data_IF_974911503849
#
_entry.id   IF_974911503849
#
_cell.length_a   1.000
_cell.length_b   1.000
_cell.length_c   1.000
_cell.angle_alpha   90.00
_cell.angle_beta   90.00
_cell.angle_gamma   90.00
#
_symmetry.space_group_name_H-M   'P 1'
#
loop_
_entity.id
_entity.type
_entity.pdbx_description
1 polymer ?
#
# COMPACT_ATOMS: atom_id res chain seq x y z
N UNK A 1 -5.19 5.93 -18.27
CA UNK A 1 -5.75 3.84 -17.09
C UNK A 1 -5.49 4.78 -15.30
N UNK A 2 -6.49 4.70 -15.13
CA UNK A 2 -6.10 4.68 -13.19
C UNK A 2 -5.55 3.56 -12.57
N UNK A 3 -4.18 3.60 -12.62
CA UNK A 3 -3.23 2.71 -11.43
C UNK A 3 -4.01 2.74 -10.29
N UNK A 4 -4.20 1.02 -9.34
CA UNK A 4 -4.85 0.92 -8.15
C UNK A 4 -3.58 0.07 -7.87
N UNK A 5 -3.52 0.74 -6.55
CA UNK A 5 -2.91 0.15 -5.31
C UNK A 5 -3.17 -0.18 -4.18
N UNK A 6 -2.79 -1.65 -3.94
CA UNK A 6 -2.88 -2.14 -2.29
C UNK A 6 -1.74 -1.26 -1.40
N UNK A 7 -1.46 -0.75 -0.63
CA UNK A 7 -0.22 -0.39 -0.21
C UNK A 7 -0.31 -1.31 0.97
N UNK A 8 1.02 -1.77 1.11
CA UNK A 8 1.88 -2.28 2.50
C UNK A 8 2.37 -1.75 3.19
N UNK A 9 1.78 -1.92 4.44
CA UNK A 9 1.98 -0.65 5.90
C UNK A 9 3.21 -0.59 6.18
N UNK A 10 4.49 -1.28 5.80
CA UNK A 10 5.52 -1.14 5.75
C UNK A 10 6.38 0.06 4.93
N UNK A 11 5.59 -0.24 3.32
CA UNK A 11 5.59 1.35 2.40
C UNK A 11 5.32 2.86 2.78
N UNK A 12 4.18 2.98 3.95
CA UNK A 12 3.96 3.87 4.15
C UNK A 12 4.79 4.04 5.41
N UNK A 13 4.98 3.39 6.48
CA UNK A 13 6.61 3.79 7.37
C UNK A 13 7.54 3.96 6.84
N UNK A 14 8.12 3.47 5.71
CA UNK A 14 9.41 3.62 5.06
C UNK A 14 9.18 5.26 4.05
N UNK A 15 8.23 5.28 3.20
CA UNK A 15 7.67 6.86 3.21
C UNK A 15 8.25 8.04 3.97
N UNK A 16 7.39 7.71 5.72
CA UNK A 16 7.19 8.83 6.06
C UNK A 16 8.36 8.59 7.19
N UNK A 17 9.34 7.91 7.21
CA UNK A 17 11.04 7.53 7.80
C UNK A 17 11.86 8.55 7.16
N UNK A 18 11.55 8.35 5.85
CA UNK A 18 12.37 8.50 4.40
C UNK A 18 13.02 10.45 4.78
N UNK A 19 14.11 10.51 4.72
CA UNK A 19 14.94 11.59 4.77
C UNK A 19 15.22 11.72 3.01
N UNK A 20 14.68 11.52 2.41
CA UNK A 20 14.97 11.27 0.97
C UNK A 20 13.82 11.78 -0.09
N UNK A 21 13.94 12.67 -0.33
CA UNK A 21 12.09 12.87 -1.07
C UNK A 21 12.40 12.12 -2.33
N UNK A 22 13.32 12.00 -3.20
CA UNK A 22 13.41 11.06 -4.54
C UNK A 22 13.17 9.11 -3.81
N UNK A 23 13.42 8.53 -2.68
CA UNK A 23 12.75 7.41 -2.29
C UNK A 23 11.73 6.88 -2.72
N UNK A 24 11.83 5.60 -3.53
CA UNK A 24 10.97 4.73 -4.35
C UNK A 24 9.72 4.86 -3.08
N UNK A 25 9.52 4.73 -2.20
CA UNK A 25 8.52 4.55 -0.96
C UNK A 25 7.49 5.64 -0.92
N UNK A 26 8.49 7.45 -0.87
CA UNK A 26 8.00 8.23 -1.12
C UNK A 26 7.05 8.59 -2.53
N UNK A 27 8.14 8.63 -3.26
CA UNK A 27 7.29 8.99 -4.72
C UNK A 27 6.12 8.24 -4.69
N UNK A 28 5.83 7.29 -4.20
CA UNK A 28 4.42 5.76 -4.35
C UNK A 28 3.64 6.68 -3.62
N UNK A 29 3.93 7.42 -2.72
CA UNK A 29 3.22 8.11 -1.71
C UNK A 29 2.87 9.24 -2.34
N UNK A 30 3.71 9.96 -3.11
CA UNK A 30 3.26 11.21 -4.01
C UNK A 30 2.51 11.08 -4.64
N UNK A 31 2.52 9.74 -5.78
CA UNK A 31 1.42 9.73 -7.08
C UNK A 31 -0.04 8.93 -6.46
N UNK A 32 -0.01 8.57 -5.21
CA UNK A 32 -1.15 8.20 -4.70
C UNK A 32 -1.83 9.77 -3.82
N UNK A 33 -1.24 10.81 -3.47
CA UNK A 33 -1.75 12.40 -3.15
C UNK A 33 -2.11 13.08 -4.32
N UNK A 34 -1.05 12.98 -5.45
CA UNK A 34 -1.61 13.39 -6.54
C UNK A 34 -3.08 12.91 -7.45
N UNK A 35 -3.33 11.68 -6.79
CA UNK A 35 -4.04 10.99 -7.58
C UNK A 35 -4.10 10.74 -8.66
N UNK A 36 -2.83 10.15 -9.15
CA UNK A 36 -2.46 9.31 -9.76
C UNK A 36 -2.32 8.09 -10.08
N UNK A 37 -2.07 7.54 -8.28
CA UNK A 37 -2.26 6.41 -7.91
C UNK A 37 -3.82 6.18 -7.30
N UNK A 38 -4.82 5.16 -7.51
CA UNK A 38 -5.70 5.39 -6.58
C UNK A 38 -5.61 4.30 -5.73
N UNK A 39 -5.49 4.65 -4.13
CA UNK A 39 -5.39 3.19 -2.73
C UNK A 39 -6.56 2.47 -2.76
N UNK A 40 -6.07 1.28 -2.53
CA UNK A 40 -7.71 0.30 -2.72
C UNK A 40 -7.38 -0.55 -0.85
N UNK A 41 -7.98 -0.46 -0.37
CA UNK A 41 -8.24 -1.38 0.96
C UNK A 41 -9.21 -1.67 1.63
N UNK A 42 -9.93 -2.38 2.48
CA UNK A 42 -10.63 -2.64 3.36
C UNK A 42 -10.25 -2.36 4.74
N UNK A 43 -11.37 -2.40 5.64
CA UNK A 43 -11.04 -2.23 7.36
C UNK A 43 -10.18 -2.71 7.98
N UNK A 44 -9.92 -4.11 7.58
CA UNK A 44 -8.34 -4.98 8.15
C UNK A 44 -6.79 -3.99 7.79
N UNK A 45 -7.25 -3.63 6.92
CA UNK A 45 -5.84 -3.08 6.09
C UNK A 45 -5.92 -1.31 7.20
N UNK A 46 -6.98 -0.61 6.77
CA UNK A 46 -7.18 0.70 7.59
C UNK A 46 -6.60 0.59 9.02
N UNK A 47 -7.14 -0.73 9.71
CA UNK A 47 -6.99 -0.91 10.92
C UNK A 47 -5.18 -1.40 11.22
N UNK A 48 -4.64 -2.02 10.35
CA UNK A 48 -3.43 -2.08 10.75
C UNK A 48 -2.14 -0.67 10.39
N UNK A 49 -3.32 0.12 9.41
CA UNK A 49 -2.35 1.39 9.21
C UNK A 49 -2.57 1.70 10.65
N UNK A 50 -3.53 2.35 10.80
CA UNK A 50 -3.65 2.83 12.84
C UNK A 50 -2.63 2.24 13.61
N UNK A 51 -2.94 1.45 13.95
CA UNK A 51 -2.55 0.29 14.79
C UNK A 51 -0.82 0.38 14.31
N UNK A 52 -0.15 0.05 13.26
CA UNK A 52 1.28 0.52 13.10
C UNK A 52 1.86 1.68 13.24
N UNK A 53 1.15 2.47 12.67
CA UNK A 53 1.86 4.07 12.37
C UNK A 53 1.86 4.68 13.65
N UNK A 54 1.05 4.59 14.90
CA UNK A 54 0.86 4.81 16.41
C UNK A 54 1.83 4.17 17.05
N UNK A 55 2.55 3.47 16.47
CA UNK A 55 4.08 2.49 17.95
C UNK A 55 4.84 3.96 17.78
N UNK A 56 5.24 3.87 18.94
CA UNK A 56 5.65 4.79 19.74
C UNK A 56 7.16 4.62 19.03
N UNK A 57 7.95 3.64 18.85
CA UNK A 57 9.48 3.35 17.91
C UNK A 57 9.05 4.48 16.96
N UNK A 58 8.35 4.79 16.09
CA UNK A 58 8.38 5.33 14.72
C UNK A 58 7.90 6.55 15.40
N UNK A 59 7.43 7.11 16.59
CA UNK A 59 7.63 8.85 16.94
C UNK A 59 6.71 9.67 15.88
N UNK A 60 5.75 8.99 15.02
CA UNK A 60 4.48 9.82 14.45
C UNK A 60 3.84 10.73 15.47
N UNK A 61 3.58 12.11 15.01
CA UNK A 61 2.39 12.50 15.59
C UNK A 61 1.05 11.87 15.98
N UNK A 62 0.53 12.36 16.45
CA UNK A 62 -1.35 11.38 16.24
C UNK A 62 -2.09 12.23 15.15
N UNK A 63 -1.87 13.28 15.28
CA UNK A 63 -2.55 14.02 14.32
C UNK A 63 -2.30 13.50 12.94
N UNK A 64 -0.80 13.15 12.55
CA UNK A 64 -0.05 12.86 11.34
C UNK A 64 -0.96 11.76 10.76
N UNK A 65 -1.27 10.64 11.81
CA UNK A 65 -1.30 9.69 11.35
C UNK A 65 -2.82 9.51 10.74
N UNK A 66 -3.58 10.18 11.91
CA UNK A 66 -5.55 10.85 11.83
C UNK A 66 -5.25 11.29 9.90
N UNK A 67 -4.73 12.44 9.83
CA UNK A 67 -4.87 13.31 8.45
C UNK A 67 -4.40 12.37 7.62
N UNK A 68 -3.26 11.39 7.55
CA UNK A 68 -3.08 10.35 6.45
C UNK A 68 -3.79 9.49 6.05
N UNK A 69 -4.52 9.14 7.12
CA UNK A 69 -5.87 7.97 7.13
C UNK A 69 -7.26 8.11 6.41
N UNK A 70 -7.08 9.60 6.79
CA UNK A 70 -8.50 10.36 6.00
C UNK A 70 -8.14 10.81 4.99
N UNK A 71 -6.81 11.13 4.34
CA UNK A 71 -6.70 11.67 2.95
C UNK A 71 -6.54 10.13 2.03
N UNK A 72 -5.68 9.29 2.76
CA UNK A 72 -6.06 7.65 1.60
C UNK A 72 -7.73 7.66 1.48
N UNK A 73 -8.44 7.64 2.91
CA UNK A 73 -10.02 7.24 2.51
C UNK A 73 -10.67 8.28 1.36
N UNK A 74 -10.23 9.59 1.55
CA UNK A 74 -10.59 10.63 0.27
C UNK A 74 -10.11 10.40 -0.73
N UNK A 75 -8.77 9.62 -1.10
CA UNK A 75 -8.61 9.34 -2.43
C UNK A 75 -8.86 8.05 -2.56
N UNK A 76 -9.08 7.14 -1.97
CA UNK A 76 -8.95 5.47 -2.31
C UNK A 76 -10.41 5.23 -2.23
N UNK A 77 -10.59 3.74 -2.53
CA UNK A 77 -11.47 3.33 -2.74
C UNK A 77 -11.45 1.74 -1.33
N UNK A 78 -13.08 2.02 -0.37
CA UNK A 78 -12.87 1.28 0.90
C UNK A 78 -13.98 -0.17 -0.23
N UNK A 79 -12.71 -1.38 -0.37
CA UNK A 79 -13.85 -2.29 -0.87
C UNK A 79 -14.04 -3.59 0.51
N UNK A 80 -15.32 -4.08 0.37
CA UNK A 80 -15.19 -5.21 0.80
C UNK A 80 -14.49 -6.72 0.44
N UNK A 81 -13.90 -7.87 1.23
CA UNK A 81 -13.10 -9.39 0.86
C UNK A 81 -13.89 -9.76 1.41
N UNK A 82 -14.02 -11.14 0.63
CA UNK A 82 -14.36 -12.43 0.77
C UNK A 82 -12.96 -13.41 1.41
N UNK A 83 -12.95 -13.76 3.05
CA UNK A 83 -12.29 -14.46 3.09
C UNK A 83 -12.13 -15.90 1.95
N UNK A 84 -11.06 -15.94 1.51
CA UNK A 84 -10.44 -16.20 0.30
C UNK A 84 -10.06 -18.27 0.40
N UNK A 85 -9.77 -18.47 2.06
CA UNK A 85 -8.83 -19.66 2.87
C UNK A 85 -7.40 -19.29 2.50
N UNK A 86 -7.05 -18.00 1.66
CA UNK A 86 -5.41 -18.54 1.66
C UNK A 86 -4.82 -18.46 2.87
N UNK A 87 -3.50 -18.84 2.72
CA UNK A 87 -2.77 -19.40 3.62
C UNK A 87 -1.40 -18.83 3.12
N UNK A 88 -0.94 -17.32 4.26
CA UNK A 88 0.48 -17.07 3.40
C UNK A 88 1.05 -16.99 5.13
N UNK A 89 2.40 -17.41 4.90
CA UNK A 89 3.78 -17.50 5.82
C UNK A 89 3.28 -16.32 7.31
N UNK A 90 3.15 -15.44 6.62
CA UNK A 90 2.40 -14.14 7.59
C UNK A 90 0.79 -14.06 7.37
N UNK A 91 -0.22 -14.06 8.23
CA UNK A 91 -1.54 -14.12 8.39
C UNK A 91 -1.80 -12.70 8.73
N UNK A 92 -0.77 -12.18 8.96
CA UNK A 92 -0.95 -10.70 8.98
C UNK A 92 -1.08 -10.02 7.33
N UNK A 93 -0.64 -10.59 6.60
CA UNK A 93 -0.38 -9.79 5.33
C UNK A 93 -1.61 -10.52 4.13
N UNK A 94 -2.48 -11.22 4.59
CA UNK A 94 -4.11 -11.87 3.93
C UNK A 94 -4.65 -10.93 3.30
N UNK A 95 -5.12 -10.09 4.29
CA UNK A 95 -6.03 -8.36 3.71
C UNK A 95 -5.39 -8.11 2.98
N UNK A 96 -3.64 -7.69 2.49
CA UNK A 96 -3.36 -7.24 2.07
C UNK A 96 -3.54 -7.99 0.21
N UNK A 97 -2.99 -9.18 0.46
CA UNK A 97 -3.39 -9.44 -0.66
C UNK A 97 -4.91 -9.84 -1.16
N UNK A 98 -5.82 -10.24 -0.40
CA UNK A 98 -7.03 -10.82 -1.24
C UNK A 98 -7.67 -9.03 -1.64
N UNK A 99 -7.24 -8.07 -1.18
CA UNK A 99 -7.96 -6.72 -1.64
C UNK A 99 -7.21 -6.91 -3.17
N UNK A 100 -5.86 -7.17 -3.65
CA UNK A 100 -5.25 -7.18 -4.47
C UNK A 100 -6.06 -8.25 -5.69
N UNK A 101 -5.96 -9.38 -5.23
CA UNK A 101 -6.34 -10.41 -5.54
C UNK A 101 -7.82 -9.89 -6.12
N UNK A 102 -9.23 -9.80 -5.30
CA UNK A 102 -10.18 -9.84 -5.35
C UNK A 102 -10.86 -8.11 -6.20
N UNK A 103 -9.69 -7.24 -6.25
CA UNK A 103 -10.34 -6.43 -7.04
C UNK A 103 -10.47 -6.23 -8.73
N UNK A 104 -11.12 -6.25 -9.21
CA UNK A 104 -11.80 -6.31 -10.59
C UNK A 104 -11.61 -5.21 -11.33
N UNK A 105 -10.22 -5.13 -11.02
CA UNK A 105 -9.24 -4.17 -12.39
C UNK A 105 -8.16 -4.71 -13.05
N UNK A 106 -8.60 -4.07 -13.77
CA UNK A 106 -6.62 -4.68 -15.32
C UNK A 106 -5.59 -3.98 -14.97
N UNK A 107 -5.53 -3.21 -13.72
CA UNK A 107 -4.34 -2.48 -13.42
C UNK A 107 -4.34 -2.52 -11.76
N UNK A 108 -3.86 -3.27 -10.75
CA UNK A 108 -4.22 -3.59 -9.38
C UNK A 108 -2.39 -3.98 -8.57
N UNK A 109 -1.95 -3.48 -8.10
CA UNK A 109 -0.80 -3.79 -7.72
C UNK A 109 -0.86 -3.96 -6.13
N UNK A 110 -0.24 -4.90 -5.53
CA UNK A 110 0.27 -5.14 -4.17
C UNK A 110 1.69 -4.33 -4.42
N UNK A 111 1.74 -2.90 -3.42
CA UNK A 111 3.35 -2.49 -2.84
C UNK A 111 3.30 -2.65 -2.26
N UNK A 112 4.66 -3.31 -1.70
CA UNK A 112 5.08 -3.94 -0.65
C UNK A 112 6.79 -4.21 -0.71
N UNK A 113 7.54 -3.70 0.07
CA UNK A 113 8.81 -3.73 1.10
C UNK A 113 9.68 -5.54 1.05
N UNK A 114 8.41 -6.47 1.42
CA UNK A 114 8.34 -7.90 1.79
C UNK A 114 8.09 -8.70 0.77
N UNK A 115 8.38 -8.75 -0.44
CA UNK A 115 7.61 -9.33 -1.52
C UNK A 115 7.79 -11.10 -1.04
N UNK A 116 8.47 -11.56 -0.89
CA UNK A 116 8.67 -12.85 0.14
C UNK A 116 7.87 -13.65 0.65
N UNK A 117 7.24 -12.67 1.65
CA UNK A 117 5.54 -13.46 1.85
C UNK A 117 4.62 -13.92 1.45
N UNK A 118 4.64 -13.04 0.04
CA UNK A 118 3.85 -13.47 -1.25
C UNK A 118 3.75 -14.58 -2.16
N UNK A 119 2.89 -15.33 -2.83
CA UNK A 119 3.33 -15.93 -4.13
C UNK A 119 4.09 -14.82 -5.02
N UNK A 120 4.70 -15.70 -5.56
CA UNK A 120 5.33 -15.01 -6.66
C UNK A 120 4.40 -14.57 -7.88
N UNK A 121 3.87 -13.62 -7.85
CA UNK A 121 2.73 -12.96 -9.21
C UNK A 121 2.83 -11.78 -9.33
N UNK A 122 2.66 -11.08 -11.08
CA UNK A 122 3.01 -10.22 -11.46
C UNK A 122 2.14 -9.05 -10.59
N UNK A 123 1.22 -9.11 -9.96
CA UNK A 123 0.56 -8.11 -9.26
C UNK A 123 1.92 -7.36 -8.19
N UNK A 124 2.29 -8.04 -7.00
CA UNK A 124 3.09 -8.14 -6.37
C UNK A 124 4.31 -7.28 -6.30
N UNK A 125 4.93 -6.03 -6.18
CA UNK A 125 5.73 -5.21 -6.50
C UNK A 125 5.85 -4.81 -5.55
N UNK A 126 7.59 -4.53 -5.30
CA UNK A 126 8.24 -3.41 -5.07
C UNK A 126 7.76 -1.97 -5.01
N UNK A 127 7.94 -0.78 -4.46
CA UNK A 127 7.87 0.55 -4.42
C UNK A 127 8.83 1.15 -5.73
N UNK A 128 10.09 0.72 -6.39
CA UNK A 128 10.75 0.86 -7.42
C UNK A 128 10.06 0.23 -8.76
N UNK A 129 9.65 -1.08 -8.60
CA UNK A 129 8.89 -1.47 -9.49
C UNK A 129 7.56 -0.79 -9.80
N UNK A 130 7.09 -0.46 -8.74
CA UNK A 130 5.54 0.50 -8.99
C UNK A 130 5.73 1.50 -9.69
N UNK A 131 7.26 2.70 -9.36
CA UNK A 131 7.32 3.25 -9.77
C UNK A 131 7.90 3.39 -11.55
N UNK A 132 8.52 1.90 -11.78
CA UNK A 132 8.53 1.67 -13.17
C UNK A 132 7.55 1.74 -14.01
N UNK A 133 6.17 1.25 -13.50
CA UNK A 133 5.02 0.78 -13.90
C UNK A 133 4.18 2.08 -14.31
N UNK A 134 4.45 2.91 -13.26
CA UNK A 134 3.32 4.25 -13.18
C UNK A 134 4.66 4.69 -14.40
N UNK A 135 5.65 5.32 -14.29
CA UNK A 135 6.18 5.87 -15.47
C UNK A 135 6.66 5.61 -16.82
N UNK A 136 6.52 4.12 -16.90
CA UNK A 136 6.85 3.74 -18.02
C UNK A 136 8.51 3.44 -18.37
N UNK A 137 9.42 4.25 -17.33
CA UNK A 137 10.80 3.81 -17.36
C UNK A 137 11.52 2.75 -16.86
N UNK A 138 12.24 1.76 -16.76
CA UNK A 138 12.89 1.24 -16.66
C UNK A 138 14.15 2.02 -16.20
N UNK A 139 14.43 1.98 -14.97
CA UNK A 139 15.56 2.31 -14.20
C UNK A 139 16.62 1.83 -13.80
#
# INVERSE_FOLDING_TARGET
MKCHAVIDTNVLVSALLSKKDDAPAVLVMEYILDGTVNPVFNNYILAEYDSVLRREKFGFDASLVTELIDELCALGELIETIDSGVVLPDMKDVPFYEVARQYEAESIYLVTGNVKHFPVEPLVVTPRQMLEIITGKLT
#
